data_IF_778783119756
#
_entry.id   IF_778783119756
#
_cell.length_a   1.000
_cell.length_b   1.000
_cell.length_c   1.000
_cell.angle_alpha   90.00
_cell.angle_beta   90.00
_cell.angle_gamma   90.00
#
_symmetry.space_group_name_H-M   'P 1'
#
loop_
_entity.id
_entity.type
_entity.pdbx_description
1 polymer ?
#
# COMPACT_ATOMS: atom_id res chain seq x y z
N UNK A 1 -6.60 14.46 3.93
CA UNK A 1 -5.78 14.81 5.47
C UNK A 1 -6.11 13.37 5.67
N UNK A 2 -5.16 12.74 5.72
CA UNK A 2 -4.82 11.13 6.18
C UNK A 2 -3.80 11.18 7.38
N UNK A 3 -3.82 12.13 7.98
CA UNK A 3 -1.74 12.89 8.90
C UNK A 3 -2.12 12.00 10.21
N UNK A 4 -3.32 11.67 10.38
CA UNK A 4 -3.57 11.37 11.86
C UNK A 4 -4.44 9.91 11.87
N UNK A 5 -4.20 8.88 11.37
CA UNK A 5 -5.02 7.78 11.73
C UNK A 5 -4.16 6.54 12.87
N UNK A 6 -3.00 6.58 13.38
CA UNK A 6 -1.97 6.19 14.05
C UNK A 6 -2.05 4.63 13.37
N UNK A 7 -2.61 4.39 12.05
CA UNK A 7 -1.59 3.26 11.03
C UNK A 7 -0.21 3.50 10.53
N UNK A 8 0.40 2.92 11.51
CA UNK A 8 1.68 2.07 10.82
C UNK A 8 2.06 0.84 9.89
N UNK A 9 2.39 1.52 9.13
CA UNK A 9 2.62 0.52 7.89
C UNK A 9 4.28 -0.16 8.06
N UNK A 10 4.62 -1.58 7.39
CA UNK A 10 5.75 -2.22 7.41
C UNK A 10 5.51 -2.85 5.81
N UNK A 11 6.54 -2.31 5.07
CA UNK A 11 6.16 -2.20 3.65
C UNK A 11 7.80 -3.46 3.38
N UNK A 12 7.41 -4.71 2.63
CA UNK A 12 8.07 -5.65 2.59
C UNK A 12 9.06 -4.92 1.09
N UNK A 13 10.18 -5.37 0.85
CA UNK A 13 10.88 -4.74 -0.46
C UNK A 13 10.11 -5.54 -1.95
N UNK A 14 9.35 -6.22 -1.37
CA UNK A 14 9.42 -7.24 -2.77
C UNK A 14 7.24 -6.06 -3.19
N UNK A 15 6.97 -6.10 -1.88
CA UNK A 15 5.60 -4.60 -2.00
C UNK A 15 6.48 -3.52 -2.35
N UNK A 16 7.18 -2.84 -2.39
CA UNK A 16 8.16 -1.92 -2.52
C UNK A 16 8.06 -1.99 -4.44
N UNK A 17 8.73 -3.15 -4.48
CA UNK A 17 9.31 -3.46 -6.43
C UNK A 17 7.98 -3.30 -7.05
N UNK A 18 6.98 -3.85 -6.71
CA UNK A 18 6.11 -3.92 -7.32
C UNK A 18 5.33 -2.73 -6.79
N UNK A 19 4.95 -1.97 -6.36
CA UNK A 19 4.36 -0.71 -6.28
C UNK A 19 5.22 0.56 -7.71
N UNK A 20 6.95 0.38 -7.25
CA UNK A 20 7.85 1.08 -8.49
C UNK A 20 7.37 0.37 -9.82
N UNK A 21 7.51 -0.87 -10.07
CA UNK A 21 7.00 -0.95 -11.48
C UNK A 21 5.67 -0.44 -12.16
N UNK A 22 5.01 -0.63 -10.75
CA UNK A 22 3.29 0.06 -11.83
C UNK A 22 3.63 1.32 -11.39
N UNK A 23 4.40 2.36 -10.76
CA UNK A 23 4.42 3.28 -10.28
C UNK A 23 5.32 3.97 -11.31
N UNK A 24 5.98 3.50 -12.22
CA UNK A 24 6.53 3.84 -13.14
C UNK A 24 6.11 3.77 -14.09
N UNK A 25 6.06 5.22 -14.89
CA UNK A 25 6.14 5.37 -16.22
C UNK A 25 7.61 5.67 -17.17
N UNK A 26 8.44 5.12 -18.14
CA UNK A 26 8.90 5.85 -18.64
C UNK A 26 8.91 7.57 -19.02
N UNK A 27 7.98 8.21 -19.95
CA UNK A 27 7.22 9.09 -20.09
C UNK A 27 7.20 10.30 -19.16
N UNK A 28 6.47 9.93 -17.94
CA UNK A 28 6.56 10.84 -16.77
C UNK A 28 7.11 10.56 -15.62
N UNK A 29 8.34 9.47 -15.85
CA UNK A 29 9.26 9.64 -14.44
C UNK A 29 8.27 8.83 -13.20
N UNK A 30 8.84 9.02 -11.94
CA UNK A 30 8.29 8.65 -10.35
C UNK A 30 6.97 9.65 -10.48
N UNK A 31 6.44 10.56 -11.22
CA UNK A 31 5.25 11.39 -10.95
C UNK A 31 4.38 10.34 -10.86
N UNK A 32 3.48 9.78 -11.46
CA UNK A 32 2.64 8.47 -10.69
C UNK A 32 2.54 7.93 -9.84
N UNK A 33 4.36 7.74 -9.24
CA UNK A 33 4.45 6.71 -8.58
C UNK A 33 3.18 6.99 -6.75
N UNK A 34 3.01 8.59 -6.30
CA UNK A 34 1.97 9.09 -5.91
C UNK A 34 0.68 7.96 -5.67
N UNK A 35 0.10 8.40 -6.99
CA UNK A 35 -0.92 8.28 -7.64
C UNK A 35 -1.01 6.70 -7.84
N UNK A 36 -0.50 5.51 -7.69
CA UNK A 36 -0.14 4.65 -7.66
C UNK A 36 -0.06 4.14 -6.63
N UNK A 37 0.67 4.61 -5.09
CA UNK A 37 0.40 4.14 -3.84
C UNK A 37 -0.77 4.60 -3.11
N UNK A 38 -1.58 5.71 -4.07
CA UNK A 38 -2.66 5.86 -3.45
C UNK A 38 -3.68 4.85 -3.66
N UNK A 39 -3.82 4.08 -5.06
CA UNK A 39 -4.72 3.24 -5.77
C UNK A 39 -4.79 1.95 -5.04
N UNK A 40 -3.64 1.50 -4.66
CA UNK A 40 -3.02 0.21 -4.69
C UNK A 40 -3.03 -0.13 -3.38
N UNK A 41 -2.08 0.99 -2.79
CA UNK A 41 -2.08 0.54 -1.10
C UNK A 41 -3.29 1.47 -0.05
N UNK A 42 -3.66 2.26 -0.96
CA UNK A 42 -4.56 3.06 0.51
C UNK A 42 -6.12 2.69 0.57
N UNK A 43 -6.12 2.52 -0.84
CA UNK A 43 -7.72 2.12 -1.24
C UNK A 43 -7.95 0.75 -0.37
N UNK A 44 -7.35 -0.57 -0.36
CA UNK A 44 -7.33 -2.19 -0.29
C UNK A 44 -7.10 -2.01 1.00
N UNK A 45 -6.04 -1.20 1.36
CA UNK A 45 -5.70 -1.06 3.01
C UNK A 45 -7.24 -0.61 3.78
N UNK A 46 -7.76 -0.05 3.17
CA UNK A 46 -9.11 0.76 3.12
C UNK A 46 -10.03 0.17 3.79
N UNK A 47 -10.15 -0.90 2.42
CA UNK A 47 -10.88 -2.22 2.55
C UNK A 47 -10.83 -3.11 3.43
N UNK A 48 -9.70 -3.50 3.57
CA UNK A 48 -9.48 -4.29 4.87
C UNK A 48 -9.63 -4.38 6.54
N UNK A 49 -9.19 -2.96 6.72
CA UNK A 49 -9.70 -2.17 7.81
C UNK A 49 -11.13 -2.05 7.66
N UNK A 50 -12.12 -1.46 6.79
CA UNK A 50 -13.31 -2.02 6.85
C UNK A 50 -14.19 -3.32 7.17
N UNK A 51 -13.76 -4.11 6.56
CA UNK A 51 -14.03 -5.47 6.75
C UNK A 51 -13.59 -6.13 8.24
N UNK A 52 -12.50 -5.26 8.88
CA UNK A 52 -12.26 -5.56 10.62
C UNK A 52 -11.48 -6.71 10.42
N UNK A 53 -10.46 -7.38 8.95
CA UNK A 53 -9.16 -8.14 8.90
C UNK A 53 -7.79 -7.24 9.66
N UNK A 54 -7.92 -6.41 9.44
CA UNK A 54 -6.89 -5.75 9.92
C UNK A 54 -7.11 -4.72 10.87
N UNK A 55 -6.37 -4.25 12.06
CA UNK A 55 -6.62 -3.80 13.25
C UNK A 55 -5.49 -2.21 12.72
N UNK A 56 -5.88 -0.94 12.66
CA UNK A 56 -5.13 0.13 12.82
C UNK A 56 -4.31 0.75 13.87
N UNK A 57 -4.47 -0.45 15.21
CA UNK A 57 -3.52 -0.06 16.75
C UNK A 57 -2.32 -0.91 16.36
N UNK A 58 -2.28 -2.04 15.38
CA UNK A 58 -0.47 -2.34 15.12
C UNK A 58 -0.24 -1.95 13.99
N UNK A 59 0.89 -2.24 13.69
CA UNK A 59 2.10 -2.31 12.42
C UNK A 59 1.21 -2.85 11.17
N UNK A 60 0.94 -2.86 10.21
CA UNK A 60 0.09 -3.50 9.56
C UNK A 60 1.41 -3.83 8.30
N UNK A 61 1.74 -5.34 7.82
CA UNK A 61 2.88 -5.67 6.90
C UNK A 61 1.96 -5.49 5.85
N UNK A 62 2.61 -5.21 4.89
CA UNK A 62 2.47 -4.72 3.37
C UNK A 62 3.15 -5.60 2.76
N UNK A 63 2.19 -6.90 1.47
CA UNK A 63 3.24 -7.68 1.37
C UNK A 63 2.71 -7.47 -0.68
N UNK A 64 3.50 -7.97 -0.97
CA UNK A 64 3.18 -8.60 -2.56
C UNK A 64 3.00 -10.20 -2.69
N UNK A 65 2.23 -10.74 -3.57
CA UNK A 65 1.92 -11.72 -3.89
C UNK A 65 1.20 -12.71 -4.79
N UNK A 66 1.55 -12.84 -6.01
CA UNK A 66 0.99 -13.27 -7.38
C UNK A 66 0.53 -12.18 -7.83
N UNK A 67 0.94 -10.64 -7.70
CA UNK A 67 0.65 -9.28 -8.31
C UNK A 67 0.01 -8.49 -8.03
N UNK A 68 -0.81 -9.22 -6.51
CA UNK A 68 -1.32 -8.62 -5.66
C UNK A 68 -1.09 -8.03 -4.10
N UNK A 69 -1.20 -7.03 -3.37
CA UNK A 69 -0.84 -6.31 -2.29
C UNK A 69 -1.58 -6.51 -1.50
N UNK A 70 -1.19 -7.46 -0.71
CA UNK A 70 -1.62 -8.40 0.52
C UNK A 70 -1.14 -7.53 2.05
N UNK A 71 -2.35 -7.63 2.96
CA UNK A 71 -1.96 -6.44 4.09
C UNK A 71 -2.29 -7.45 5.38
N UNK A 72 -1.56 -7.80 6.47
CA UNK A 72 -1.70 -8.31 7.71
C UNK A 72 -1.34 -7.65 8.94
N UNK A 73 -1.89 -8.21 10.01
CA UNK A 73 -1.08 -8.23 11.61
C UNK A 73 -2.03 -9.06 12.64
#
# INVERSE_FOLDING_TARGET
MLEGNGVSLQITDKALDFIAEEGYHPEFGARPVKRVIQRFLLNELSRELLAGKIQSDKPVLVDENDGLLTFSN
#
